data_IF_102037734424
#
_entry.id   IF_102037734424
#
_cell.length_a   1.000
_cell.length_b   1.000
_cell.length_c   1.000
_cell.angle_alpha   90.00
_cell.angle_beta   90.00
_cell.angle_gamma   90.00
#
_symmetry.space_group_name_H-M   'P 1'
#
loop_
_entity.id
_entity.type
_entity.pdbx_description
1 polymer ?
#
# COMPACT_ATOMS: atom_id res chain seq x y z
N UNK A 1 5.39 45.36 11.89
CA UNK A 1 6.41 44.17 10.84
C UNK A 1 5.94 43.26 11.76
N UNK A 2 5.48 42.45 11.06
CA UNK A 2 5.03 40.76 11.14
C UNK A 2 5.59 40.04 10.58
N UNK A 3 6.54 38.88 11.26
CA UNK A 3 7.19 38.02 10.58
C UNK A 3 6.22 37.22 11.45
N UNK A 4 4.99 36.64 11.03
CA UNK A 4 4.31 35.57 10.97
C UNK A 4 4.33 34.18 10.48
N UNK A 5 5.73 33.53 11.25
CA UNK A 5 5.94 31.98 10.64
C UNK A 5 4.88 31.24 11.06
N UNK A 6 4.38 30.88 9.86
CA UNK A 6 3.60 30.30 9.60
C UNK A 6 3.96 28.51 10.03
N UNK A 7 3.44 27.93 11.09
CA UNK A 7 4.27 26.79 11.77
C UNK A 7 4.38 25.72 10.47
N UNK A 8 5.55 25.30 9.71
CA UNK A 8 5.59 24.43 8.41
C UNK A 8 4.95 23.35 8.72
N UNK A 9 3.90 23.08 8.28
CA UNK A 9 2.65 21.75 8.50
C UNK A 9 3.58 20.32 8.39
N UNK A 10 3.79 19.52 9.23
CA UNK A 10 4.84 18.57 8.99
C UNK A 10 4.54 18.01 7.84
N UNK A 11 6.00 18.24 7.39
CA UNK A 11 6.22 17.02 6.47
C UNK A 11 5.89 15.51 6.59
N UNK A 12 4.75 15.31 5.34
CA UNK A 12 4.40 14.00 5.60
C UNK A 12 5.59 12.97 5.11
N UNK A 13 5.98 11.72 5.45
CA UNK A 13 7.39 11.04 4.34
C UNK A 13 6.50 10.79 3.89
N UNK A 14 7.32 10.90 2.18
CA UNK A 14 6.63 9.93 0.94
C UNK A 14 6.29 8.79 0.93
N UNK A 15 4.81 8.64 -0.03
CA UNK A 15 3.68 7.17 0.30
C UNK A 15 4.89 6.30 0.09
N UNK A 16 4.46 5.21 -0.14
CA UNK A 16 5.06 3.97 -0.53
C UNK A 16 4.17 3.59 -1.78
N UNK A 17 5.04 3.15 -3.04
CA UNK A 17 4.74 2.75 -4.26
C UNK A 17 2.94 2.24 -4.26
N UNK A 18 2.88 0.81 -3.23
CA UNK A 18 1.52 0.19 -3.23
C UNK A 18 0.50 1.02 -2.62
N UNK A 19 0.94 2.28 -1.75
CA UNK A 19 -0.35 3.05 -1.18
C UNK A 19 -0.26 4.16 -1.97
N UNK A 20 0.79 4.81 -3.22
CA UNK A 20 0.45 5.44 -4.42
C UNK A 20 -0.60 4.62 -5.51
N UNK A 21 -0.14 3.59 -5.32
CA UNK A 21 -1.11 2.88 -6.74
C UNK A 21 -2.45 2.84 -5.97
N UNK A 22 -2.47 2.74 -4.46
CA UNK A 22 -4.28 2.12 -3.70
C UNK A 22 -4.94 3.47 -4.45
N UNK A 23 -4.38 4.91 -3.83
CA UNK A 23 -4.51 6.22 -4.08
C UNK A 23 -5.54 6.73 -5.69
N UNK A 24 -4.15 5.94 -6.28
CA UNK A 24 -4.59 6.40 -8.17
C UNK A 24 -5.60 5.79 -8.63
N UNK A 25 -5.77 4.46 -8.06
CA UNK A 25 -7.28 3.07 -8.07
C UNK A 25 -8.51 3.94 -7.98
N UNK A 26 -8.24 4.96 -6.53
CA UNK A 26 -9.67 5.28 -5.78
C UNK A 26 -10.00 6.81 -7.48
N UNK A 27 -8.64 7.61 -6.99
CA UNK A 27 -9.23 8.72 -8.06
C UNK A 27 -9.91 8.81 -9.55
N UNK A 28 -9.71 7.19 -10.07
CA UNK A 28 -10.46 6.96 -10.76
C UNK A 28 -11.90 6.56 -10.70
N UNK A 29 -12.91 6.90 -10.89
CA UNK A 29 -14.49 7.12 -10.84
C UNK A 29 -15.55 5.47 -11.06
N UNK A 30 -13.97 4.79 -11.51
CA UNK A 30 -14.68 3.02 -11.63
C UNK A 30 -13.48 2.50 -11.33
N UNK A 31 -13.75 1.86 -10.24
CA UNK A 31 -12.94 0.76 -9.36
C UNK A 31 -12.69 -0.05 -10.21
N UNK A 32 -11.51 -0.77 -10.89
CA UNK A 32 -11.37 -1.37 -12.11
C UNK A 32 -11.72 -2.87 -11.77
N UNK A 33 -12.30 -3.54 -12.50
CA UNK A 33 -13.27 -4.74 -12.42
C UNK A 33 -12.27 -5.57 -11.68
N UNK A 34 -12.97 -6.44 -10.58
CA UNK A 34 -12.68 -8.05 -10.19
C UNK A 34 -10.78 -7.91 -9.86
N UNK A 35 -10.94 -8.00 -8.40
CA UNK A 35 -9.07 -8.76 -8.14
C UNK A 35 -8.22 -8.11 -8.68
N UNK A 36 -8.15 -7.07 -9.89
CA UNK A 36 -7.08 -6.66 -10.73
C UNK A 36 -6.52 -5.59 -9.51
N UNK A 37 -6.94 -4.88 -8.83
CA UNK A 37 -6.31 -3.88 -7.71
C UNK A 37 -5.43 -4.29 -6.67
N UNK A 38 -6.03 -5.29 -6.06
CA UNK A 38 -5.42 -5.91 -5.12
C UNK A 38 -4.02 -6.08 -5.42
N UNK A 39 -4.32 -6.93 -6.77
CA UNK A 39 -2.89 -7.78 -7.65
C UNK A 39 -1.82 -6.55 -7.83
N UNK A 40 -2.70 -5.44 -8.53
CA UNK A 40 -1.99 -4.41 -9.15
C UNK A 40 -0.49 -3.82 -7.11
N UNK A 41 -1.50 -3.29 -6.54
CA UNK A 41 -1.05 -2.89 -5.57
C UNK A 41 0.01 -3.75 -5.00
N UNK A 42 -0.02 -5.53 -4.72
CA UNK A 42 0.51 -6.63 -4.27
C UNK A 42 1.93 -6.66 -5.25
N UNK A 43 1.77 -6.05 -6.73
CA UNK A 43 2.76 -6.21 -7.78
C UNK A 43 3.68 -4.88 -7.26
N UNK A 44 2.87 -3.73 -7.01
CA UNK A 44 3.89 -2.24 -6.25
C UNK A 44 4.62 -2.93 -5.32
N UNK A 45 3.94 -3.22 -4.37
CA UNK A 45 4.76 -3.73 -3.11
C UNK A 45 5.66 -4.28 -3.00
N UNK A 46 5.86 -5.39 -4.00
CA UNK A 46 6.83 -6.35 -4.49
C UNK A 46 7.96 -5.78 -5.17
N UNK A 47 7.55 -4.72 -6.49
CA UNK A 47 8.58 -4.29 -6.98
C UNK A 47 9.69 -3.21 -6.45
N UNK A 48 8.77 -2.81 -5.36
CA UNK A 48 9.39 -2.05 -4.47
C UNK A 48 10.26 -2.70 -3.70
N UNK A 49 10.11 -3.44 -2.56
CA UNK A 49 10.73 -4.21 -2.28
C UNK A 49 12.05 -4.90 -3.05
N UNK A 50 12.13 -5.31 -4.37
CA UNK A 50 12.98 -5.09 -5.09
C UNK A 50 14.13 -3.95 -5.39
N UNK A 51 13.30 -3.24 -5.79
CA UNK A 51 13.94 -1.68 -5.94
C UNK A 51 15.03 -1.00 -4.29
N UNK A 52 14.23 -1.60 -3.33
CA UNK A 52 15.09 -1.49 -2.16
C UNK A 52 16.24 -2.61 -1.49
N UNK A 53 16.12 -3.66 -2.98
CA UNK A 53 16.96 -4.51 -3.24
C UNK A 53 16.86 -5.86 -1.19
N UNK A 54 15.75 -5.84 -1.19
CA UNK A 54 15.28 -6.27 0.11
C UNK A 54 14.49 -7.61 -0.65
N UNK A 55 14.47 -8.09 -2.01
CA UNK A 55 14.04 -8.59 -2.98
C UNK A 55 15.20 -9.16 -3.83
N UNK A 56 15.59 -10.26 -3.93
CA UNK A 56 16.34 -10.25 -5.01
C UNK A 56 15.59 -11.22 -6.36
N UNK A 57 15.82 -11.37 -7.32
CA UNK A 57 15.52 -12.46 -8.67
C UNK A 57 16.45 -13.68 -8.25
N UNK A 58 15.89 -15.08 -8.11
CA UNK A 58 16.39 -15.90 -8.23
C UNK A 58 15.84 -16.56 -9.14
N UNK A 59 16.67 -16.66 -10.58
CA UNK A 59 15.92 -17.57 -11.19
C UNK A 59 14.26 -17.68 -11.76
N UNK A 60 13.83 -16.04 -11.72
CA UNK A 60 12.60 -16.24 -11.55
C UNK A 60 11.97 -16.15 -9.89
N UNK A 61 12.37 -16.60 -8.91
CA UNK A 61 11.65 -16.70 -7.66
C UNK A 61 12.37 -15.71 -7.00
N UNK A 62 11.24 -14.83 -6.47
CA UNK A 62 11.38 -14.13 -5.34
C UNK A 62 11.92 -14.65 -3.97
N UNK A 63 13.13 -14.00 -3.90
CA UNK A 63 14.11 -14.42 -2.63
C UNK A 63 14.70 -13.52 -1.72
N UNK A 64 14.15 -13.16 -0.31
CA UNK A 64 14.58 -12.29 0.48
C UNK A 64 15.98 -12.07 0.72
N UNK A 65 16.52 -11.13 0.11
CA UNK A 65 17.77 -10.61 0.05
C UNK A 65 18.61 -10.69 1.78
N UNK A 66 18.02 -10.85 2.75
CA UNK A 66 18.40 -11.01 3.90
C UNK A 66 17.77 -11.19 4.87
N UNK A 67 17.79 -11.51 6.03
CA UNK A 67 16.69 -12.12 7.16
C UNK A 67 15.89 -10.91 8.52
N UNK A 68 17.31 -9.62 8.17
CA UNK A 68 17.36 -8.45 9.49
C UNK A 68 16.33 -7.15 8.53
N UNK A 69 16.57 -6.75 7.57
CA UNK A 69 16.37 -5.31 6.77
C UNK A 69 14.83 -5.56 7.26
N UNK A 70 14.51 -4.23 7.19
CA UNK A 70 13.17 -3.38 7.76
C UNK A 70 13.30 -2.17 6.40
N UNK A 71 11.97 -2.05 6.28
CA UNK A 71 11.71 -1.02 5.18
C UNK A 71 11.15 0.25 6.33
N UNK A 72 10.84 0.08 7.37
CA UNK A 72 9.61 1.10 8.02
C UNK A 72 8.57 1.26 7.88
N UNK A 73 7.86 0.78 6.61
CA UNK A 73 6.64 0.71 6.21
C UNK A 73 6.15 -0.88 6.61
N UNK A 74 4.74 -0.48 7.33
CA UNK A 74 4.46 -1.55 7.48
C UNK A 74 4.09 -2.36 6.83
N UNK A 75 3.62 -1.96 6.03
CA UNK A 75 3.13 -3.27 5.14
C UNK A 75 3.97 -3.60 3.95
N UNK A 76 4.82 -2.99 3.58
CA UNK A 76 5.88 -3.34 3.05
C UNK A 76 7.14 -4.36 3.81
N UNK A 77 6.94 -4.40 5.20
CA UNK A 77 7.89 -5.40 6.58
C UNK A 77 6.61 -6.10 6.22
N UNK A 78 5.57 -6.13 6.65
CA UNK A 78 4.92 -7.40 6.56
C UNK A 78 4.03 -8.34 5.67
N UNK A 79 4.67 -7.81 4.81
CA UNK A 79 5.12 -8.44 2.89
C UNK A 79 6.30 -9.44 2.75
N UNK A 80 7.44 -8.57 3.51
CA UNK A 80 8.49 -9.18 3.78
C UNK A 80 8.54 -10.24 4.49
N UNK A 81 8.17 -9.95 5.64
CA UNK A 81 8.17 -11.12 6.66
C UNK A 81 6.96 -12.53 6.02
N UNK A 82 6.01 -12.39 5.50
CA UNK A 82 5.36 -13.10 4.77
C UNK A 82 6.43 -13.79 3.91
N UNK A 83 6.81 -13.24 3.35
CA UNK A 83 7.79 -14.18 2.09
C UNK A 83 9.11 -14.33 2.50
N UNK A 84 9.35 -14.65 4.01
CA UNK A 84 10.55 -15.25 4.49
C UNK A 84 10.24 -16.37 5.51
N UNK A 85 8.68 -16.17 6.09
CA UNK A 85 8.06 -17.07 6.38
C UNK A 85 7.55 -18.38 5.42
N UNK A 86 7.02 -17.67 3.79
CA UNK A 86 6.63 -18.76 3.27
C UNK A 86 7.62 -19.86 2.82
N UNK A 87 8.79 -18.89 2.53
CA UNK A 87 9.88 -19.67 1.74
C UNK A 87 9.54 -18.68 0.25
N UNK A 88 10.75 -19.72 -1.16
CA UNK A 88 10.90 -18.89 -1.58
C UNK A 88 9.93 -19.09 -2.86
N UNK A 89 9.30 -18.32 -3.99
CA UNK A 89 8.34 -18.78 -4.44
C UNK A 89 8.29 -17.81 -5.67
N UNK A 90 8.00 -18.32 -6.82
CA UNK A 90 7.66 -17.38 -8.26
C UNK A 90 7.43 -16.25 -7.89
N UNK A 91 7.61 -14.76 -8.96
CA UNK A 91 6.82 -13.76 -8.79
C UNK A 91 5.50 -13.51 -9.11
N UNK A 92 5.01 -14.58 -10.03
CA UNK A 92 3.58 -14.82 -10.29
C UNK A 92 2.66 -15.44 -9.37
N UNK A 93 3.29 -16.53 -8.59
CA UNK A 93 3.04 -16.84 -7.48
C UNK A 93 2.37 -15.58 -6.18
N UNK A 94 3.32 -14.73 -5.61
CA UNK A 94 3.61 -13.79 -4.98
C UNK A 94 2.49 -12.57 -5.43
N UNK A 95 2.24 -12.61 -6.71
CA UNK A 95 1.27 -10.96 -6.86
C UNK A 95 -0.07 -11.43 -6.57
N UNK A 96 -0.24 -12.71 -6.93
CA UNK A 96 -1.94 -13.43 -6.86
C UNK A 96 -2.11 -13.83 -5.46
N UNK A 97 -1.41 -14.50 -4.50
CA UNK A 97 -0.95 -14.81 -3.36
C UNK A 97 -1.44 -13.83 -2.43
N UNK A 98 -2.40 -14.28 -1.69
CA UNK A 98 -3.11 -12.92 -0.19
C UNK A 98 -2.56 -11.62 -0.52
N UNK A 99 -3.11 -11.29 -2.09
CA UNK A 99 -3.00 -9.83 -2.54
C UNK A 99 -4.13 -8.52 -1.58
N UNK A 100 -5.15 -9.72 -1.33
CA UNK A 100 -5.95 -8.76 -0.51
C UNK A 100 -6.16 -8.31 1.01
N UNK A 101 -4.99 -9.28 1.59
CA UNK A 101 -4.08 -8.95 2.62
C UNK A 101 -3.57 -7.51 2.68
N UNK A 102 -2.43 -7.60 1.67
CA UNK A 102 -1.60 -6.58 1.29
C UNK A 102 -2.34 -5.22 1.04
N UNK A 103 -3.50 -5.36 0.24
CA UNK A 103 -4.74 -4.54 -0.22
C UNK A 103 -5.58 -3.52 1.17
N UNK A 104 -5.54 -4.39 2.23
CA UNK A 104 -6.17 -3.87 3.30
C UNK A 104 -5.44 -3.26 4.47
N UNK A 105 -4.68 -3.75 4.22
CA UNK A 105 -2.90 -3.29 5.06
C UNK A 105 -2.83 -1.43 4.70
N UNK A 106 -3.05 -1.74 3.32
CA UNK A 106 -2.49 -0.13 2.48
C UNK A 106 -3.42 0.34 3.06
N UNK A 107 -4.91 0.29 2.66
CA UNK A 107 -5.95 0.83 3.22
C UNK A 107 -5.93 1.66 4.55
N UNK A 108 -5.49 0.22 5.28
CA UNK A 108 -5.34 0.79 6.86
C UNK A 108 -4.72 1.90 7.21
N UNK A 109 -3.35 1.54 6.56
CA UNK A 109 -1.99 2.78 6.48
C UNK A 109 -2.83 4.00 6.17
N UNK A 110 -3.02 3.85 4.54
CA UNK A 110 -3.52 5.25 4.15
C UNK A 110 -4.49 5.72 5.22
N UNK A 111 -5.35 5.00 6.05
CA UNK A 111 -7.04 5.68 6.82
C UNK A 111 -5.99 6.37 7.88
N UNK A 112 -5.00 5.39 8.65
CA UNK A 112 -4.04 6.14 9.94
C UNK A 112 -3.50 7.34 9.86
N UNK A 113 -2.64 7.37 8.10
CA UNK A 113 -1.84 8.50 7.71
C UNK A 113 -3.74 9.68 7.32
N UNK A 114 -4.78 9.25 7.09
CA UNK A 114 -5.57 10.64 7.42
C UNK A 114 -5.86 10.95 5.78
N UNK A 115 -5.31 10.11 4.66
CA UNK A 115 -5.19 10.14 3.18
C UNK A 115 -6.71 9.32 2.94
N UNK A 116 -6.96 8.60 3.89
CA UNK A 116 -8.38 8.01 3.64
C UNK A 116 -9.40 8.29 4.64
N UNK A 117 -10.05 8.71 4.97
CA UNK A 117 -11.60 8.45 5.82
C UNK A 117 -12.34 6.95 5.67
N UNK A 118 -11.85 6.17 6.65
CA UNK A 118 -13.16 5.22 6.45
C UNK A 118 -14.51 5.40 6.96
N UNK A 119 -15.08 5.31 6.09
CA UNK A 119 -16.51 5.45 6.24
C UNK A 119 -17.27 4.59 7.61
N UNK A 120 -18.34 4.63 8.33
CA UNK A 120 -18.30 3.97 9.56
C UNK A 120 -18.55 2.53 9.36
N UNK A 121 -17.51 1.99 10.19
CA UNK A 121 -17.51 0.28 10.25
C UNK A 121 -19.18 0.31 10.86
N UNK A 122 -19.59 -0.97 10.18
CA UNK A 122 -20.55 -1.46 10.23
C UNK A 122 -20.64 -2.39 11.51
N UNK A 123 -21.63 -2.46 12.26
CA UNK A 123 -21.71 -3.44 13.74
C UNK A 123 -22.97 -4.02 13.48
N UNK A 124 -23.66 -4.10 12.49
CA UNK A 124 -24.71 -4.95 12.33
C UNK A 124 -25.18 -5.43 10.63
N UNK A 125 -25.55 -6.62 10.36
CA UNK A 125 -25.55 -6.69 8.66
C UNK A 125 -26.35 -6.29 7.97
N UNK A 126 -26.11 -6.67 6.45
CA UNK A 126 -27.15 -6.32 5.54
C UNK A 126 -27.29 -4.43 4.83
N UNK A 127 -25.72 -4.16 4.78
CA UNK A 127 -25.83 -3.06 3.93
C UNK A 127 -24.25 -2.85 3.23
N UNK A 128 -23.74 -2.27 1.87
CA UNK A 128 -23.24 -2.37 0.92
C UNK A 128 -21.58 -2.12 1.52
N UNK A 129 -20.33 -2.68 0.57
CA UNK A 129 -19.04 -2.61 1.44
C UNK A 129 -18.46 -1.25 2.31
N UNK A 130 -17.85 -1.02 3.03
CA UNK A 130 -17.34 0.09 3.51
C UNK A 130 -17.09 1.08 2.71
N UNK A 131 -17.32 1.95 2.45
CA UNK A 131 -17.24 3.63 1.40
C UNK A 131 -16.07 3.47 2.01
N UNK A 132 -14.68 4.32 1.61
CA UNK A 132 -13.68 5.05 2.08
C UNK A 132 -14.17 6.37 1.37
N UNK A 133 -13.37 7.48 1.93
CA UNK A 133 -13.55 8.58 0.82
C UNK A 133 -12.30 9.22 1.09
N UNK A 134 -11.76 10.03 -0.14
CA UNK A 134 -10.45 10.63 0.00
C UNK A 134 -10.88 11.88 1.16
N UNK A 135 -9.80 12.27 1.76
CA UNK A 135 -10.05 13.11 2.99
C UNK A 135 -9.55 14.62 2.66
N UNK A 136 -9.78 14.38 1.10
CA UNK A 136 -9.33 15.97 0.44
C UNK A 136 -9.78 15.55 -0.88
N UNK A 137 -10.40 16.98 -1.64
CA UNK A 137 -11.11 16.99 -3.14
C UNK A 137 -9.60 17.77 -3.33
N UNK A 138 -8.83 17.22 -4.97
CA UNK A 138 -7.43 17.37 -4.95
C UNK A 138 -6.51 16.89 -4.93
N UNK A 139 -6.00 16.32 -5.49
CA UNK A 139 -4.67 15.47 -5.97
C UNK A 139 -4.43 15.29 -7.27
N UNK A 140 -3.57 16.56 -7.98
CA UNK A 140 -3.31 16.60 -8.88
C UNK A 140 -1.56 17.06 -8.79
N UNK A 141 -0.74 16.32 -9.35
CA UNK A 141 1.02 16.78 -9.86
C UNK A 141 1.45 16.89 -8.49
N UNK A 142 2.26 15.63 -7.56
CA UNK A 142 3.39 15.33 -7.27
C UNK A 142 3.27 14.04 -6.79
N UNK A 143 3.07 12.82 -7.80
CA UNK A 143 3.62 11.47 -7.66
C UNK A 143 4.78 11.62 -8.72
#
# INVERSE_FOLDING_TARGET
>A
MTDGAHPAAPRRPPLSLPARLSLLAWDTARPPHGGVLPRLVRAGALAELAQRGLLVDDHGIATPADLDSSTGDPVLDGLLELVRESGPRPWRAWVGAWAGYTFTAVRDQLTAGGWLRAGPRRALGFLPPARYTPARAGVPAAL
#
